data_IF_550819844362
#
_entry.id   IF_550819844362
#
_cell.length_a   1.000
_cell.length_b   1.000
_cell.length_c   1.000
_cell.angle_alpha   90.00
_cell.angle_beta   90.00
_cell.angle_gamma   90.00
#
_symmetry.space_group_name_H-M   'P 1'
#
loop_
_entity.id
_entity.type
_entity.pdbx_description
1 polymer ?
#
# COMPACT_ATOMS: atom_id res chain seq x y z
N UNK A 1 1.40 12.90 49.98
CA UNK A 1 0.22 12.86 49.02
C UNK A 1 0.73 12.42 47.63
N UNK A 2 0.64 11.22 46.90
CA UNK A 2 1.25 11.08 45.79
C UNK A 2 0.38 11.54 44.28
N UNK A 3 1.38 12.15 43.88
CA UNK A 3 0.91 12.77 42.42
C UNK A 3 0.75 11.39 41.63
N UNK A 4 -0.89 11.37 41.68
CA UNK A 4 -1.16 9.80 40.48
C UNK A 4 -1.16 11.03 39.43
N UNK A 5 0.53 10.14 38.73
CA UNK A 5 0.34 10.55 36.96
C UNK A 5 -0.37 9.52 36.62
N UNK A 6 -2.18 10.41 36.08
CA UNK A 6 -2.82 10.00 35.32
C UNK A 6 -2.04 9.16 33.68
N UNK A 7 -1.14 7.88 33.37
CA UNK A 7 -1.26 7.42 32.14
C UNK A 7 -1.83 7.44 31.89
N UNK A 8 -2.72 8.46 31.02
CA UNK A 8 -3.41 8.29 29.60
C UNK A 8 -2.71 7.01 28.69
N UNK A 9 -4.52 5.90 29.04
CA UNK A 9 -4.06 4.65 27.94
C UNK A 9 -4.13 5.19 26.62
N UNK A 10 -2.88 5.23 26.51
CA UNK A 10 -2.76 5.50 24.52
C UNK A 10 -2.63 4.19 23.93
N UNK A 11 -4.00 3.42 24.23
CA UNK A 11 -4.56 2.11 24.07
C UNK A 11 -5.80 2.26 22.68
N UNK A 12 -6.12 2.08 21.65
CA UNK A 12 -7.78 2.33 20.53
C UNK A 12 -7.20 3.31 19.53
N UNK A 13 -5.83 3.66 19.20
CA UNK A 13 -6.22 4.42 17.77
C UNK A 13 -5.92 2.79 16.77
N UNK A 14 -6.96 1.73 16.77
CA UNK A 14 -7.28 0.52 16.08
C UNK A 14 -8.00 1.42 14.39
N UNK A 15 -6.99 1.54 14.03
CA UNK A 15 -6.77 1.96 12.38
C UNK A 15 -8.07 1.54 12.00
N UNK A 16 -9.06 2.54 10.99
CA UNK A 16 -10.43 2.02 10.50
C UNK A 16 -10.42 0.76 9.85
N UNK A 17 -10.58 -0.36 10.19
CA UNK A 17 -10.86 -1.72 9.58
C UNK A 17 -11.34 -1.54 8.37
N UNK A 18 -11.47 -1.00 7.53
CA UNK A 18 -11.95 -1.06 6.40
C UNK A 18 -10.73 -0.15 5.39
N UNK A 19 -10.11 0.85 6.10
CA UNK A 19 -8.97 1.00 5.12
C UNK A 19 -7.69 0.12 5.28
N UNK A 20 -7.78 -0.84 6.43
CA UNK A 20 -7.19 -1.92 6.52
C UNK A 20 -6.89 -3.12 5.92
N UNK A 21 -8.45 -3.13 5.22
CA UNK A 21 -8.68 -4.04 4.20
C UNK A 21 -8.77 -3.79 2.77
N UNK A 22 -9.07 -2.81 2.61
CA UNK A 22 -8.10 -1.55 1.27
C UNK A 22 -6.74 -1.69 1.02
N UNK A 23 -5.95 -1.49 2.52
CA UNK A 23 -4.86 -1.94 1.82
C UNK A 23 -4.23 -3.47 1.63
N UNK A 24 -4.91 -4.18 2.36
CA UNK A 24 -4.82 -5.86 2.11
C UNK A 24 -5.09 -6.05 1.04
N UNK A 25 -6.28 -5.83 0.34
CA UNK A 25 -6.38 -6.21 -0.98
C UNK A 25 -5.53 -5.21 -2.28
N UNK A 26 -5.27 -3.96 -2.07
CA UNK A 26 -3.72 -3.06 -3.00
C UNK A 26 -2.88 -4.25 -2.96
N UNK A 27 -2.09 -4.79 -1.65
CA UNK A 27 -1.44 -5.20 -1.41
C UNK A 27 -1.09 -6.72 -1.95
N UNK A 28 -2.67 -7.09 -2.12
CA UNK A 28 -2.39 -8.49 -3.03
C UNK A 28 -2.75 -8.61 -4.24
N UNK A 29 -2.82 -7.10 -4.78
CA UNK A 29 -2.62 -6.93 -6.57
C UNK A 29 -0.98 -6.47 -6.22
N UNK A 30 -0.11 -6.10 -5.62
CA UNK A 30 0.79 -5.72 -5.86
C UNK A 30 1.68 -6.88 -5.64
N UNK A 31 1.04 -7.72 -4.89
CA UNK A 31 2.70 -9.39 -5.11
C UNK A 31 1.90 -10.12 -6.30
N UNK A 32 0.39 -10.04 -6.79
CA UNK A 32 -0.19 -10.93 -8.08
C UNK A 32 0.70 -10.65 -9.23
N UNK A 33 1.22 -8.75 -9.23
CA UNK A 33 1.75 -8.23 -10.19
C UNK A 33 3.55 -8.44 -10.08
N UNK A 34 3.79 -8.77 -9.14
CA UNK A 34 5.05 -9.13 -8.73
C UNK A 34 5.63 -10.37 -9.63
N UNK A 35 4.26 -11.75 -8.51
CA UNK A 35 4.40 -12.61 -9.33
C UNK A 35 4.46 -13.46 -10.82
N UNK A 36 3.52 -12.72 -11.24
CA UNK A 36 3.55 -12.55 -12.83
C UNK A 36 5.19 -11.88 -13.77
N UNK A 37 5.43 -10.46 -12.90
CA UNK A 37 6.73 -10.31 -13.69
C UNK A 37 7.93 -11.39 -13.11
N UNK A 38 8.44 -12.14 -12.08
CA UNK A 38 9.36 -13.19 -11.35
C UNK A 38 8.43 -14.52 -12.91
N UNK A 39 7.52 -14.30 -13.27
CA UNK A 39 7.35 -15.64 -14.30
C UNK A 39 7.64 -15.29 -15.43
N UNK A 40 7.76 -14.04 -16.01
CA UNK A 40 8.11 -13.36 -17.13
C UNK A 40 9.76 -13.24 -17.33
N UNK A 41 10.12 -12.99 -16.13
CA UNK A 41 11.62 -13.00 -16.19
C UNK A 41 12.04 -14.44 -16.49
N UNK A 42 11.86 -15.72 -16.16
CA UNK A 42 11.95 -17.13 -15.99
C UNK A 42 11.84 -16.67 -17.46
N UNK A 43 10.72 -16.59 -18.41
CA UNK A 43 10.99 -17.30 -19.77
C UNK A 43 12.05 -15.92 -20.14
N UNK A 44 11.88 -15.05 -19.84
CA UNK A 44 13.63 -13.79 -20.28
C UNK A 44 14.84 -15.08 -19.99
N UNK A 45 14.86 -15.68 -19.39
CA UNK A 45 16.43 -16.15 -18.92
C UNK A 45 16.15 -17.53 -19.90
N UNK A 46 14.79 -18.25 -20.28
CA UNK A 46 15.38 -19.64 -20.91
C UNK A 46 14.95 -19.49 -22.26
N UNK A 47 14.60 -18.16 -22.74
CA UNK A 47 15.06 -17.83 -24.02
C UNK A 47 16.46 -17.29 -24.63
N UNK A 48 16.96 -16.86 -23.52
CA UNK A 48 18.33 -16.05 -23.44
C UNK A 48 19.12 -17.85 -23.17
N UNK A 49 19.13 -19.16 -22.63
CA UNK A 49 19.79 -20.11 -22.47
C UNK A 49 19.37 -20.84 -23.93
N UNK A 50 18.57 -20.57 -24.36
CA UNK A 50 17.95 -21.34 -25.70
C UNK A 50 19.29 -20.82 -26.99
N UNK A 51 19.78 -19.35 -27.01
CA UNK A 51 20.30 -18.95 -27.74
C UNK A 51 19.83 -19.23 -29.49
N UNK A 52 18.86 -18.76 -29.22
CA UNK A 52 17.58 -19.15 -30.78
C UNK A 52 17.24 -17.52 -30.79
N UNK A 53 17.83 -16.75 -32.17
CA UNK A 53 17.35 -15.40 -32.20
C UNK A 53 16.37 -15.04 -32.22
N UNK A 54 15.33 -16.21 -32.72
CA UNK A 54 13.60 -15.72 -32.83
C UNK A 54 13.20 -15.55 -31.46
N UNK A 55 13.91 -16.44 -30.18
CA UNK A 55 13.50 -16.24 -28.83
C UNK A 55 13.69 -15.34 -28.25
N UNK A 56 15.53 -14.47 -28.55
CA UNK A 56 16.17 -13.78 -28.09
C UNK A 56 15.17 -12.02 -28.56
N UNK A 57 14.55 -12.16 -29.90
CA UNK A 57 13.38 -11.53 -30.09
C UNK A 57 11.97 -11.26 -29.05
N UNK A 58 11.63 -12.07 -29.14
CA UNK A 58 10.84 -12.04 -27.86
C UNK A 58 10.91 -11.63 -26.24
N UNK A 59 11.95 -11.69 -26.36
CA UNK A 59 12.53 -11.09 -24.82
C UNK A 59 11.99 -9.55 -24.89
N UNK A 60 11.90 -8.81 -25.82
CA UNK A 60 11.78 -7.57 -25.74
C UNK A 60 10.52 -7.38 -25.62
N UNK A 61 9.40 -8.58 -25.93
CA UNK A 61 7.94 -8.07 -25.37
C UNK A 61 7.90 -8.46 -24.26
N UNK A 62 8.09 -9.71 -23.86
CA UNK A 62 8.56 -9.93 -22.38
C UNK A 62 9.02 -8.54 -21.57
N UNK A 63 10.14 -8.21 -21.68
CA UNK A 63 10.46 -7.21 -20.91
C UNK A 63 9.64 -5.67 -21.22
N UNK A 64 9.15 -5.79 -22.36
CA UNK A 64 8.11 -4.38 -22.20
C UNK A 64 6.81 -4.64 -21.26
N UNK A 65 6.52 -6.28 -21.06
CA UNK A 65 5.30 -6.45 -20.26
C UNK A 65 5.70 -6.23 -18.66
N UNK A 66 7.03 -6.88 -18.25
CA UNK A 66 7.63 -6.62 -17.40
C UNK A 66 7.93 -4.91 -16.60
N UNK A 67 8.15 -4.23 -17.87
CA UNK A 67 7.75 -2.38 -17.38
C UNK A 67 6.67 -1.96 -17.34
N UNK A 68 5.73 -2.54 -17.61
CA UNK A 68 4.23 -2.04 -17.85
C UNK A 68 3.91 -2.54 -16.15
N UNK A 69 4.00 -3.89 -15.72
CA UNK A 69 3.76 -4.31 -14.37
C UNK A 69 4.40 -3.32 -13.59
N UNK A 70 5.41 -2.99 -13.89
CA UNK A 70 6.16 -1.99 -12.48
C UNK A 70 5.43 -0.93 -12.44
N UNK A 71 4.80 -0.06 -14.12
CA UNK A 71 4.35 0.87 -14.01
C UNK A 71 2.90 1.03 -12.57
N UNK A 72 2.30 -0.17 -13.15
CA UNK A 72 1.07 -0.82 -12.49
C UNK A 72 1.40 -0.68 -10.81
N UNK A 73 2.60 -1.07 -10.46
CA UNK A 73 2.93 -1.95 -8.94
C UNK A 73 3.37 -0.26 -8.92
N UNK A 74 4.12 0.89 -9.45
CA UNK A 74 3.79 2.39 -8.59
C UNK A 74 2.51 3.28 -8.80
N UNK A 75 1.33 2.83 -9.75
CA UNK A 75 -0.02 3.50 -9.69
C UNK A 75 -0.53 2.85 -8.24
N UNK A 76 -0.44 1.66 -8.08
CA UNK A 76 -0.94 0.92 -6.96
C UNK A 76 -0.57 1.28 -5.41
N UNK A 77 0.65 1.82 -5.24
CA UNK A 77 1.57 2.15 -4.35
C UNK A 77 1.15 3.49 -4.14
N UNK A 78 0.74 4.37 -5.12
CA UNK A 78 0.55 5.93 -5.17
C UNK A 78 -0.73 5.89 -4.63
N UNK A 79 -1.99 4.96 -5.32
CA UNK A 79 -3.28 5.14 -4.77
C UNK A 79 -3.50 4.95 -3.28
N UNK A 80 -2.89 3.65 -2.67
CA UNK A 80 -2.08 2.93 -1.39
C UNK A 80 -2.05 4.40 -0.35
N UNK A 81 -0.44 5.02 -0.49
CA UNK A 81 -0.43 6.19 0.27
C UNK A 81 -1.14 7.17 0.02
N UNK A 82 -1.83 7.63 -1.10
CA UNK A 82 -3.18 8.45 -0.98
C UNK A 82 -4.12 8.00 -0.33
N UNK A 83 -5.02 6.88 -0.13
CA UNK A 83 -5.41 6.29 0.54
C UNK A 83 -5.20 6.52 2.12
N UNK A 84 -4.39 6.29 2.17
CA UNK A 84 -3.69 6.01 3.53
C UNK A 84 -3.65 7.05 4.74
N UNK A 85 -3.22 8.69 3.79
CA UNK A 85 -2.78 9.41 4.12
C UNK A 85 -4.36 10.14 4.27
N UNK A 86 -5.50 10.20 3.21
CA UNK A 86 -6.41 10.47 3.02
C UNK A 86 -7.40 9.99 4.41
N UNK A 87 -6.96 8.89 4.88
CA UNK A 87 -8.31 8.00 6.42
C UNK A 87 -7.24 8.41 7.45
N UNK A 88 -5.55 9.08 7.44
CA UNK A 88 -5.39 9.42 8.85
C UNK A 88 -5.73 10.66 9.32
N UNK A 89 -5.61 11.74 7.90
CA UNK A 89 -6.31 13.03 8.09
C UNK A 89 -7.53 13.39 8.57
N UNK A 90 -8.26 12.17 8.32
CA UNK A 90 -9.87 12.46 8.38
C UNK A 90 -10.03 12.04 10.15
N UNK A 91 -9.09 10.94 10.23
CA UNK A 91 -8.92 10.71 11.89
C UNK A 91 -8.40 11.94 13.29
N UNK A 92 -7.43 12.65 12.60
CA UNK A 92 -7.15 13.63 13.06
C UNK A 92 -8.23 14.54 13.74
N UNK A 93 -8.84 14.94 12.17
CA UNK A 93 -9.99 16.01 12.52
C UNK A 93 -10.82 15.68 13.29
N UNK A 94 -11.42 14.35 13.07
CA UNK A 94 -12.65 13.87 14.25
C UNK A 94 -12.01 14.11 15.72
N UNK A 95 -10.87 13.59 15.88
CA UNK A 95 -9.79 13.67 17.49
C UNK A 95 -9.90 15.36 18.03
N UNK A 96 -9.87 16.01 17.01
CA UNK A 96 -9.93 17.62 17.66
C UNK A 96 -11.45 18.15 17.46
N UNK A 97 -12.67 17.54 17.10
CA UNK A 97 -13.81 18.06 17.01
C UNK A 97 -14.39 17.60 18.17
N UNK A 98 -13.89 16.52 18.80
CA UNK A 98 -15.00 16.44 19.90
C UNK A 98 -14.43 17.07 21.36
N UNK A 99 -13.51 18.21 21.40
CA UNK A 99 -13.13 18.75 22.80
C UNK A 99 -13.94 20.16 23.14
N UNK A 100 -14.90 20.31 22.56
CA UNK A 100 -15.54 22.03 22.76
C UNK A 100 -16.72 22.11 23.18
N UNK A 101 -16.76 20.90 24.65
CA UNK A 101 -18.08 21.45 24.90
C UNK A 101 -17.63 21.50 26.18
N UNK A 102 -16.86 22.95 26.72
CA UNK A 102 -16.67 22.90 28.24
C UNK A 102 -17.37 24.09 28.22
N UNK A 103 -18.12 23.85 28.95
CA UNK A 103 -19.07 24.76 30.22
C UNK A 103 -18.68 26.41 29.87
N UNK A 104 -20.18 26.83 29.53
CA UNK A 104 -20.46 27.96 29.40
C UNK A 104 -22.00 27.59 30.27
N UNK A 105 -23.01 28.16 31.47
CA UNK A 105 -24.00 28.43 31.96
C UNK A 105 -23.13 28.95 33.29
N UNK A 106 -23.76 30.17 33.68
CA UNK A 106 -23.03 31.13 35.33
C UNK A 106 -24.59 31.29 35.45
#
# INVERSE_FOLDING_TARGET
MANSGQFGDDNDKEGDPHVWNSMKLKLSQVQSVLDKNRELINQVNENHQSKNHENMVKNVELIQEINNNISKVVSLYSDLSANFSSSFHHHQKRSAKGNTNTNIDN
#
